data_IF_074735442589
#
_entry.id   IF_074735442589
#
_cell.length_a   1.000
_cell.length_b   1.000
_cell.length_c   1.000
_cell.angle_alpha   90.00
_cell.angle_beta   90.00
_cell.angle_gamma   90.00
#
_symmetry.space_group_name_H-M   'P 1'
#
loop_
_entity.id
_entity.type
_entity.pdbx_description
1 polymer ?
#
# COMPACT_ATOMS: atom_id res chain seq x y z
N UNK A 1 39.28 20.21 -9.58
CA UNK A 1 38.84 19.63 -8.69
C UNK A 1 39.65 18.45 -8.34
N UNK A 2 40.60 18.71 -7.55
CA UNK A 2 41.30 17.28 -7.42
C UNK A 2 40.27 16.04 -6.85
N UNK A 3 40.22 15.02 -7.67
CA UNK A 3 39.67 13.74 -7.24
C UNK A 3 39.97 13.32 -5.65
N UNK A 4 38.72 13.40 -4.10
CA UNK A 4 39.61 12.82 -3.43
C UNK A 4 40.29 11.44 -3.17
N UNK A 5 41.34 11.39 -2.86
CA UNK A 5 42.32 10.01 -2.80
C UNK A 5 41.56 8.78 -2.59
N UNK A 6 41.80 8.07 -2.95
CA UNK A 6 40.98 6.64 -2.72
C UNK A 6 41.20 6.33 -1.40
N UNK A 7 40.87 5.75 -0.86
CA UNK A 7 40.84 5.47 0.65
C UNK A 7 40.89 3.70 0.40
N UNK A 8 41.64 2.70 0.64
CA UNK A 8 41.46 1.23 0.16
C UNK A 8 40.98 0.48 1.57
N UNK A 9 39.41 0.76 1.58
CA UNK A 9 39.11 -0.05 3.31
C UNK A 9 39.51 -1.51 3.38
N UNK A 10 39.67 -1.76 2.24
CA UNK A 10 39.97 -3.44 2.35
C UNK A 10 41.12 -4.09 2.76
N UNK A 11 42.53 -2.74 2.84
CA UNK A 11 43.86 -2.88 2.89
C UNK A 11 44.00 -2.76 4.20
N UNK A 12 42.49 -2.19 5.24
CA UNK A 12 42.63 -2.39 6.58
C UNK A 12 43.38 -3.54 7.50
N UNK A 13 43.46 -3.66 8.21
CA UNK A 13 42.95 -5.17 9.25
C UNK A 13 41.39 -5.25 9.49
N UNK A 14 41.14 -6.26 9.44
CA UNK A 14 39.43 -6.73 9.57
C UNK A 14 39.13 -5.92 10.61
N UNK A 15 39.82 -5.95 11.60
CA UNK A 15 39.04 -5.20 12.94
C UNK A 15 38.60 -3.69 12.73
N UNK A 16 39.53 -3.00 11.84
CA UNK A 16 39.27 -1.84 11.55
C UNK A 16 38.27 -1.47 10.80
N UNK A 17 38.50 -2.58 9.51
CA UNK A 17 37.37 -1.93 8.40
C UNK A 17 36.17 -2.19 8.98
N UNK A 18 35.80 -3.46 9.57
CA UNK A 18 34.57 -3.67 10.06
C UNK A 18 34.06 -2.56 11.09
N UNK A 19 34.91 -1.83 11.93
CA UNK A 19 34.86 -1.10 12.68
C UNK A 19 33.64 0.47 11.73
N UNK A 20 34.42 1.22 11.09
CA UNK A 20 34.22 1.88 9.73
C UNK A 20 32.94 1.34 9.33
N UNK A 21 32.80 0.17 8.64
CA UNK A 21 31.71 -0.41 8.06
C UNK A 21 29.96 0.12 8.76
N UNK A 22 30.70 -0.37 10.66
CA UNK A 22 29.64 -0.41 11.72
C UNK A 22 29.53 1.62 11.80
N UNK A 23 30.25 2.10 11.75
CA UNK A 23 30.71 3.73 11.96
C UNK A 23 29.27 4.59 11.28
N UNK A 24 29.58 3.76 9.75
CA UNK A 24 28.72 4.35 8.43
C UNK A 24 27.60 4.39 8.85
N UNK A 25 26.80 5.16 7.95
CA UNK A 25 25.30 5.18 8.09
C UNK A 25 24.65 4.64 7.08
N UNK A 26 23.52 4.34 6.96
CA UNK A 26 22.62 3.03 6.45
C UNK A 26 22.91 3.56 4.76
N UNK A 27 23.08 4.92 4.31
CA UNK A 27 22.85 5.23 3.00
C UNK A 27 24.34 4.91 2.18
N UNK A 28 25.50 5.21 3.46
CA UNK A 28 26.86 4.54 2.90
C UNK A 28 26.68 3.04 2.91
N UNK A 29 26.24 2.50 4.28
CA UNK A 29 26.41 0.97 4.21
C UNK A 29 25.65 0.54 3.03
N UNK A 30 24.36 0.78 2.21
CA UNK A 30 24.03 0.54 1.10
C UNK A 30 24.91 1.00 -0.18
N UNK A 31 25.49 2.12 -0.20
CA UNK A 31 26.38 2.30 -1.52
C UNK A 31 27.63 1.68 -1.51
N UNK A 32 28.43 1.48 -0.48
CA UNK A 32 29.07 0.47 -0.38
C UNK A 32 29.15 -0.77 -0.60
N UNK A 33 27.91 -1.44 0.15
CA UNK A 33 27.22 -3.07 -0.20
C UNK A 33 27.19 -3.35 -2.23
N UNK A 34 26.47 -1.83 -2.82
CA UNK A 34 26.37 -1.67 -4.50
C UNK A 34 27.78 -2.14 -4.55
N UNK A 35 28.59 -1.29 -4.19
CA UNK A 35 29.91 -1.43 -5.06
C UNK A 35 30.55 -2.99 -5.48
N UNK A 36 30.19 -3.79 -4.71
CA UNK A 36 31.01 -5.31 -5.39
C UNK A 36 30.31 -6.33 -4.12
N UNK A 37 30.39 -7.62 -4.85
CA UNK A 37 29.76 -8.79 -3.44
C UNK A 37 30.60 -8.95 -2.45
N UNK A 38 32.01 -8.55 -2.34
CA UNK A 38 32.63 -8.92 -1.51
C UNK A 38 32.30 -7.83 -0.69
N UNK A 39 31.95 -6.65 -1.00
CA UNK A 39 31.56 -5.18 -0.09
C UNK A 39 30.43 -5.83 0.60
N UNK A 40 28.71 -6.26 0.26
CA UNK A 40 27.95 -6.39 -0.01
C UNK A 40 28.07 -7.20 1.48
N UNK A 41 28.75 -8.52 0.91
CA UNK A 41 29.00 -9.50 2.01
C UNK A 41 29.58 -8.89 3.53
N UNK A 42 30.74 -8.06 3.45
CA UNK A 42 31.20 -7.23 4.82
C UNK A 42 30.41 -6.11 5.47
N UNK A 43 29.23 -5.79 4.41
CA UNK A 43 28.40 -4.84 5.07
C UNK A 43 27.44 -5.89 5.38
N UNK A 44 26.64 -6.84 5.14
CA UNK A 44 25.98 -8.08 5.48
C UNK A 44 26.67 -8.55 7.41
N UNK A 45 27.90 -8.20 7.41
CA UNK A 45 28.14 -9.21 8.46
C UNK A 45 28.45 -8.24 9.42
N UNK A 46 28.36 -7.33 8.81
CA UNK A 46 28.91 -6.00 10.20
C UNK A 46 27.40 -5.17 10.69
N UNK A 47 26.65 -5.36 9.90
CA UNK A 47 25.24 -4.51 10.32
C UNK A 47 24.73 -6.03 11.48
N UNK A 48 24.17 -5.69 12.61
CA UNK A 48 23.12 -6.08 13.35
C UNK A 48 21.54 -6.59 13.18
N UNK A 49 21.46 -7.93 13.03
CA UNK A 49 20.25 -8.15 12.34
C UNK A 49 18.58 -7.65 13.22
N UNK A 50 18.00 -7.05 12.55
CA UNK A 50 16.64 -6.48 13.12
C UNK A 50 16.85 -4.82 13.47
N UNK A 51 18.19 -4.51 13.07
CA UNK A 51 17.97 -2.94 13.49
C UNK A 51 17.17 -2.08 12.56
N UNK A 52 17.17 -2.84 11.22
CA UNK A 52 16.36 -1.95 10.20
C UNK A 52 15.52 -1.78 9.35
N UNK A 53 14.67 -1.30 9.50
CA UNK A 53 13.10 -0.90 9.12
C UNK A 53 13.06 -0.32 7.92
N UNK A 54 12.13 -1.50 7.17
CA UNK A 54 12.03 -1.08 5.32
C UNK A 54 10.69 -0.50 5.01
N UNK A 55 10.06 0.54 4.61
CA UNK A 55 8.90 0.68 4.19
C UNK A 55 9.01 0.89 2.94
N UNK A 56 8.04 0.20 1.76
CA UNK A 56 8.14 0.49 0.37
C UNK A 56 6.61 1.18 0.44
N UNK A 57 7.46 2.33 -0.81
CA UNK A 57 6.32 3.91 -0.75
C UNK A 57 5.82 3.42 -2.29
N UNK A 58 4.86 3.02 -2.65
CA UNK A 58 4.41 3.22 -4.25
C UNK A 58 3.88 4.64 -4.34
N UNK A 59 4.73 5.55 -4.99
CA UNK A 59 4.17 7.20 -5.56
C UNK A 59 3.32 7.10 -6.44
N UNK A 60 3.09 8.55 -7.07
CA UNK A 60 2.77 7.95 -8.78
C UNK A 60 3.66 8.14 -9.48
N UNK A 61 4.37 8.28 -9.84
CA UNK A 61 5.73 8.15 -10.60
C UNK A 61 6.84 7.08 -10.32
N UNK A 62 6.89 6.91 -9.07
CA UNK A 62 8.25 6.13 -8.71
C UNK A 62 8.03 5.25 -7.60
N UNK A 63 9.03 4.52 -7.11
CA UNK A 63 8.68 3.51 -6.19
C UNK A 63 9.51 4.20 -5.05
N UNK A 64 9.22 4.21 -3.90
CA UNK A 64 10.55 4.91 -2.47
C UNK A 64 10.91 3.74 -1.59
N UNK A 65 12.23 3.21 -1.41
CA UNK A 65 12.38 2.31 -0.56
C UNK A 65 12.66 3.01 0.71
N UNK A 66 12.41 3.25 1.80
CA UNK A 66 13.20 4.02 2.95
C UNK A 66 13.05 2.83 3.96
N UNK A 67 14.99 3.27 4.26
CA UNK A 67 15.66 2.34 5.29
C UNK A 67 16.12 3.37 6.44
N UNK A 68 15.14 2.74 7.84
CA UNK A 68 15.82 3.64 8.93
C UNK A 68 16.29 2.65 10.00
N UNK A 69 17.26 3.09 10.28
CA UNK A 69 17.85 2.53 11.25
C UNK A 69 17.97 2.73 12.90
N UNK A 70 17.25 2.09 13.26
CA UNK A 70 16.55 3.16 15.17
C UNK A 70 17.56 3.08 16.26
N UNK A 71 18.81 1.81 15.84
CA UNK A 71 20.07 2.20 16.67
C UNK A 71 21.19 3.33 16.19
N UNK A 72 20.70 3.70 15.13
CA UNK A 72 21.26 4.49 14.51
C UNK A 72 21.18 6.46 14.31
N UNK A 73 19.55 6.35 14.71
CA UNK A 73 19.09 7.21 14.34
C UNK A 73 18.97 7.96 12.80
N UNK A 74 19.03 6.93 12.09
CA UNK A 74 19.13 7.38 10.16
C UNK A 74 18.29 6.96 9.23
N UNK A 75 18.26 7.69 8.49
CA UNK A 75 17.10 7.21 7.53
C UNK A 75 18.08 7.46 6.07
N UNK A 76 17.50 6.62 5.02
CA UNK A 76 17.82 6.48 3.78
C UNK A 76 16.64 6.76 2.84
N UNK A 77 16.17 7.34 1.99
CA UNK A 77 15.00 7.22 0.93
C UNK A 77 15.95 6.56 -0.72
N UNK A 78 15.63 5.20 -0.90
CA UNK A 78 16.14 5.01 -2.22
C UNK A 78 15.12 4.95 -3.18
N UNK A 79 15.11 5.71 -4.48
CA UNK A 79 14.09 5.69 -5.37
C UNK A 79 14.25 4.77 -6.36
N UNK A 80 13.13 4.26 -7.13
CA UNK A 80 13.46 3.52 -7.75
C UNK A 80 12.21 4.37 -8.92
N UNK A 81 12.71 4.96 -10.21
CA UNK A 81 12.26 5.08 -11.50
C UNK A 81 12.53 4.61 -12.31
N UNK A 82 10.89 4.52 -13.03
CA UNK A 82 10.96 3.86 -14.01
C UNK A 82 12.22 4.13 -15.24
N UNK A 83 12.34 2.76 -16.15
CA UNK A 83 13.34 3.18 -16.91
C UNK A 83 12.82 3.57 -18.44
N UNK A 84 11.57 3.71 -18.86
CA UNK A 84 10.88 4.12 -19.76
C UNK A 84 9.97 5.54 -19.27
N UNK A 85 10.26 6.51 -19.89
CA UNK A 85 9.93 7.67 -19.94
C UNK A 85 7.70 7.30 -19.93
N UNK A 86 7.16 7.87 -18.61
CA UNK A 86 5.67 7.74 -18.73
C UNK A 86 5.52 6.53 -18.31
N UNK A 87 6.11 5.60 -18.54
CA UNK A 87 6.02 3.89 -17.39
C UNK A 87 6.03 4.24 -16.10
N UNK A 88 5.66 3.10 -15.54
CA UNK A 88 6.29 2.77 -13.98
C UNK A 88 7.36 2.05 -13.63
N UNK A 89 7.72 1.83 -12.63
CA UNK A 89 8.99 0.94 -12.04
C UNK A 89 8.15 -0.19 -11.79
N UNK A 90 8.91 -1.35 -13.13
CA UNK A 90 8.88 -2.79 -12.94
C UNK A 90 8.60 -3.60 -11.65
N UNK A 91 8.27 -4.40 -11.92
CA UNK A 91 7.68 -5.36 -10.52
C UNK A 91 9.13 -6.04 -9.96
N UNK A 92 9.42 -6.60 -11.20
CA UNK A 92 11.11 -7.21 -10.92
C UNK A 92 12.09 -6.16 -10.44
N UNK A 93 12.63 -4.90 -10.99
CA UNK A 93 13.36 -3.70 -10.42
C UNK A 93 13.13 -3.33 -8.84
N UNK A 94 11.61 -3.81 -8.17
CA UNK A 94 11.24 -3.60 -6.91
C UNK A 94 11.50 -5.40 -6.15
N UNK A 95 11.60 -6.20 -7.06
CA UNK A 95 11.30 -7.72 -6.00
C UNK A 95 12.92 -7.50 -5.78
N UNK A 96 13.77 -7.32 -6.87
CA UNK A 96 15.44 -7.26 -6.84
C UNK A 96 16.13 -6.46 -5.68
N UNK A 97 15.41 -5.52 -5.49
CA UNK A 97 15.60 -4.48 -4.26
C UNK A 97 15.22 -4.97 -3.38
N UNK A 98 14.34 -5.14 -3.17
CA UNK A 98 13.77 -6.39 -1.36
C UNK A 98 14.92 -7.00 -1.39
N UNK A 99 15.11 -8.01 -2.42
CA UNK A 99 15.74 -9.32 -1.98
C UNK A 99 17.65 -8.58 -1.87
N UNK A 100 17.83 -7.98 -2.45
CA UNK A 100 19.28 -7.30 -1.96
C UNK A 100 19.45 -7.01 -0.83
N UNK A 101 18.31 -5.66 -0.48
CA UNK A 101 18.08 -5.00 0.95
C UNK A 101 18.30 -6.15 2.02
N UNK A 102 17.26 -7.72 1.79
CA UNK A 102 17.10 -8.34 2.57
C UNK A 102 18.08 -9.29 2.84
N UNK A 103 18.88 -9.42 1.97
CA UNK A 103 20.71 -10.01 2.01
C UNK A 103 21.78 -9.30 2.97
N UNK A 104 21.66 -7.82 3.09
CA UNK A 104 22.57 -7.22 3.08
C UNK A 104 21.98 -6.77 5.08
N UNK A 105 20.78 -6.07 4.78
CA UNK A 105 20.20 -6.11 6.39
C UNK A 105 19.63 -7.14 7.01
N UNK A 106 19.42 -8.24 6.18
CA UNK A 106 18.64 -9.30 7.08
C UNK A 106 17.53 -9.02 8.27
N UNK A 107 16.74 -8.05 7.28
CA UNK A 107 15.83 -7.71 8.02
C UNK A 107 14.44 -8.86 8.08
N UNK A 108 13.26 -8.62 8.84
CA UNK A 108 12.04 -9.90 9.09
C UNK A 108 10.71 -9.25 8.37
N UNK A 109 10.78 -8.14 8.27
CA UNK A 109 9.48 -7.77 8.27
C UNK A 109 9.46 -5.94 7.15
N UNK A 110 8.37 -5.77 6.58
CA UNK A 110 8.78 -4.81 5.73
C UNK A 110 7.07 -4.03 5.85
N UNK A 111 7.33 -2.95 5.72
CA UNK A 111 6.16 -2.01 5.93
C UNK A 111 5.18 -1.53 4.26
N UNK A 112 4.67 -1.87 3.71
CA UNK A 112 3.79 -1.59 2.35
C UNK A 112 2.90 -0.08 2.29
N UNK A 113 3.09 0.36 1.69
CA UNK A 113 2.40 1.98 1.55
C UNK A 113 2.16 1.83 -0.02
N UNK A 114 0.67 1.91 -0.29
CA UNK A 114 -0.14 2.10 -1.49
C UNK A 114 -0.56 3.65 -1.62
N UNK A 115 0.60 4.60 -1.87
CA UNK A 115 -0.30 5.98 -2.35
C UNK A 115 -0.76 6.53 -3.13
N UNK A 116 -1.11 5.78 -4.06
CA UNK A 116 -1.39 5.84 -5.55
C UNK A 116 -2.71 5.24 -5.98
N UNK A 117 -3.71 5.80 -7.10
CA UNK A 117 -4.79 5.35 -7.26
C UNK A 117 -4.25 3.76 -7.77
N UNK A 118 -3.23 3.74 -8.37
CA UNK A 118 -2.72 2.83 -9.39
C UNK A 118 -2.76 1.25 -8.55
N UNK A 119 -2.63 0.63 -8.21
CA UNK A 119 -2.65 -0.51 -7.47
C UNK A 119 -2.13 -1.81 -8.06
N UNK A 120 -1.22 -1.48 -9.50
CA UNK A 120 -0.81 -2.19 -10.08
C UNK A 120 0.12 -3.66 -9.46
N UNK A 121 -0.58 -4.88 -9.51
CA UNK A 121 -0.21 -5.86 -8.83
C UNK A 121 0.60 -6.24 -7.59
N UNK A 122 -0.50 -5.35 -6.21
CA UNK A 122 -0.31 -5.37 -5.39
C UNK A 122 -0.75 -6.83 -4.74
N UNK A 123 -1.23 -7.99 -5.51
CA UNK A 123 -1.09 -9.18 -5.43
C UNK A 123 -0.19 -10.35 -5.69
N UNK A 124 0.66 -9.55 -6.60
CA UNK A 124 2.34 -9.87 -6.85
C UNK A 124 3.33 -9.65 -5.63
N UNK A 125 3.25 -8.65 -5.28
CA UNK A 125 4.27 -8.07 -4.53
C UNK A 125 4.00 -8.73 -2.85
N UNK A 126 2.89 -8.68 -2.65
CA UNK A 126 2.20 -9.74 -1.10
C UNK A 126 2.84 -11.02 -1.19
N UNK A 127 2.27 -11.97 -2.35
CA UNK A 127 2.89 -12.90 -2.35
C UNK A 127 4.12 -13.28 -2.52
N UNK A 128 4.73 -12.46 -3.35
CA UNK A 128 6.60 -12.26 -3.16
C UNK A 128 7.22 -11.95 -1.89
N UNK A 129 6.63 -11.12 -1.17
CA UNK A 129 7.06 -10.57 0.27
C UNK A 129 6.68 -12.29 1.17
N UNK A 130 5.89 -12.46 1.30
CA UNK A 130 5.42 -13.89 1.79
C UNK A 130 6.34 -15.05 1.16
N UNK A 131 6.50 -15.43 0.31
CA UNK A 131 7.44 -16.10 -0.66
C UNK A 131 8.73 -15.93 -0.13
N UNK A 132 9.11 -14.69 0.01
CA UNK A 132 10.48 -14.21 0.85
C UNK A 132 10.80 -14.36 2.42
N UNK A 133 9.37 -15.20 2.58
CA UNK A 133 9.79 -15.02 4.42
C UNK A 133 9.36 -13.98 5.13
N UNK A 134 8.79 -12.84 4.82
CA UNK A 134 9.18 -11.69 5.43
C UNK A 134 7.48 -11.49 6.06
N UNK A 135 7.89 -10.66 7.05
CA UNK A 135 5.97 -10.30 7.54
C UNK A 135 5.68 -8.78 7.22
N UNK A 136 4.42 -8.62 6.53
CA UNK A 136 3.77 -7.33 6.75
C UNK A 136 3.62 -6.96 7.74
N UNK A 137 4.60 -5.63 8.77
CA UNK A 137 4.04 -5.34 9.64
C UNK A 137 3.27 -4.26 9.53
N UNK A 138 2.93 -3.20 8.22
CA UNK A 138 2.16 -2.27 8.81
C UNK A 138 1.96 -2.29 6.62
N UNK A 139 0.48 -1.86 7.07
CA UNK A 139 -0.30 -2.51 5.26
C UNK A 139 -1.22 -1.09 5.23
N UNK A 140 -0.51 -0.22 4.30
CA UNK A 140 -1.60 1.25 4.48
C UNK A 140 -1.72 1.32 2.83
N UNK A 141 -3.02 1.46 2.70
CA UNK A 141 -3.44 1.83 1.44
C UNK A 141 -4.44 2.75 1.03
N UNK A 142 -3.68 3.74 0.35
CA UNK A 142 -4.69 5.10 0.26
C UNK A 142 -5.07 5.12 -1.59
N UNK A 143 -5.98 5.49 -1.84
CA UNK A 143 -6.08 5.67 -3.40
C UNK A 143 -8.13 5.62 -4.05
N UNK A 144 -8.50 5.81 -4.72
CA UNK A 144 -9.32 6.06 -5.24
C UNK A 144 -10.41 4.49 -5.78
N UNK A 145 -11.19 4.38 -5.20
CA UNK A 145 -12.09 2.83 -6.01
C UNK A 145 -11.15 1.96 -6.29
N UNK A 146 -11.28 1.19 -4.90
CA UNK A 146 -10.41 0.02 -5.33
C UNK A 146 -10.89 -1.06 -6.04
N UNK A 147 -10.81 -1.61 -7.30
CA UNK A 147 -11.16 -2.99 -7.12
C UNK A 147 -11.62 -3.97 -6.58
N UNK A 148 -13.23 -4.46 -6.20
CA UNK A 148 -13.12 -5.44 -5.00
C UNK A 148 -12.73 -6.68 -4.81
N UNK A 149 -12.50 -7.14 -5.69
CA UNK A 149 -11.61 -8.11 -5.68
C UNK A 149 -10.22 -8.01 -5.18
N UNK A 150 -9.89 -7.08 -5.38
CA UNK A 150 -8.51 -6.35 -4.55
C UNK A 150 -8.53 -6.18 -3.24
N UNK A 151 -9.53 -5.58 -3.20
CA UNK A 151 -9.93 -4.97 -1.62
C UNK A 151 -9.87 -5.87 -0.61
N UNK A 152 -10.84 -7.08 -1.11
CA UNK A 152 -11.19 -8.22 -0.50
C UNK A 152 -9.70 -8.98 -0.10
N UNK A 153 -9.12 -8.79 -1.10
CA UNK A 153 -7.82 -9.57 -1.05
C UNK A 153 -6.80 -9.03 0.00
N UNK A 154 -6.86 -7.96 -0.23
CA UNK A 154 -6.15 -7.05 0.86
C UNK A 154 -6.33 -7.10 2.19
N UNK A 155 -7.47 -7.28 2.41
CA UNK A 155 -8.45 -7.77 3.77
C UNK A 155 -8.11 -9.12 4.32
N UNK A 156 -8.33 -10.11 3.20
CA UNK A 156 -7.56 -11.42 3.77
C UNK A 156 -5.97 -11.65 3.93
N UNK A 157 -5.66 -10.73 3.27
CA UNK A 157 -3.90 -11.28 3.58
C UNK A 157 -3.33 -10.30 4.50
N UNK A 158 -3.91 -9.46 4.92
CA UNK A 158 -3.42 -8.55 6.05
C UNK A 158 -4.14 -8.60 6.81
N UNK A 159 -4.62 -9.18 7.29
CA UNK A 159 -5.72 -9.24 8.63
C UNK A 159 -4.58 -9.91 9.85
N UNK A 160 -4.15 -10.44 9.77
CA UNK A 160 -2.48 -10.81 10.41
C UNK A 160 -1.38 -9.71 11.05
N UNK A 161 -1.41 -8.52 10.31
CA UNK A 161 -0.78 -7.49 10.07
C UNK A 161 -0.55 -7.11 11.34
N UNK A 162 0.66 -6.17 11.88
CA UNK A 162 0.38 -5.51 12.95
C UNK A 162 0.03 -4.10 13.33
N UNK A 163 -0.43 -3.20 11.83
CA UNK A 163 -1.28 -2.22 11.22
C UNK A 163 -1.64 -2.32 10.27
N UNK A 164 -3.20 -2.29 9.64
CA UNK A 164 -3.57 -2.06 8.85
C UNK A 164 -4.51 -0.97 8.33
N UNK A 165 -3.77 0.05 7.34
CA UNK A 165 -4.74 0.86 6.77
C UNK A 165 -5.72 0.61 5.39
N UNK A 166 -6.61 0.89 5.52
CA UNK A 166 -7.62 0.99 4.15
C UNK A 166 -7.82 2.11 3.75
N UNK A 167 -7.34 3.02 3.47
CA UNK A 167 -8.32 4.24 3.49
C UNK A 167 -9.00 4.45 2.19
N UNK A 168 -8.87 3.71 1.27
CA UNK A 168 -9.73 4.06 -0.20
C UNK A 168 -11.17 3.01 -0.32
N UNK A 169 -11.83 3.95 -0.66
CA UNK A 169 -13.06 3.10 -0.46
C UNK A 169 -13.56 2.13 -2.13
N UNK A 170 -13.78 1.04 -1.31
CA UNK A 170 -14.09 -0.04 -2.78
C UNK A 170 -14.61 1.00 -4.16
N UNK A 171 -14.52 0.01 -5.35
CA UNK A 171 -15.07 0.95 -6.38
C UNK A 171 -16.55 1.25 -6.63
N UNK A 172 -17.08 0.18 -5.94
CA UNK A 172 -18.76 0.35 -5.70
C UNK A 172 -19.02 0.72 -4.58
N UNK A 173 -20.19 2.14 -4.60
CA UNK A 173 -20.63 2.71 -3.48
C UNK A 173 -21.79 1.62 -2.75
N UNK A 174 -22.00 0.47 -3.11
CA UNK A 174 -23.16 -0.51 -2.77
C UNK A 174 -22.24 -1.86 -2.72
N UNK A 175 -20.73 -1.38 -2.19
CA UNK A 175 -20.29 -2.97 -1.92
C UNK A 175 -20.77 -3.36 -0.46
N UNK A 176 -20.84 -4.92 -0.91
CA UNK A 176 -21.50 -5.17 0.12
C UNK A 176 -20.75 -6.74 0.66
N UNK A 177 -20.08 -7.31 1.92
CA UNK A 177 -19.65 -8.54 2.17
C UNK A 177 -20.22 -9.26 3.07
N UNK A 178 -20.14 -10.44 3.32
CA UNK A 178 -20.85 -11.48 4.31
C UNK A 178 -19.71 -11.52 5.47
N UNK A 179 -19.92 -11.11 6.55
CA UNK A 179 -19.32 -11.33 7.56
C UNK A 179 -18.80 -12.78 7.65
N UNK A 180 -19.17 -13.48 7.55
CA UNK A 180 -18.59 -15.17 7.48
C UNK A 180 -17.56 -15.31 6.31
N UNK A 181 -17.58 -14.13 5.16
CA UNK A 181 -16.22 -14.40 4.63
C UNK A 181 -15.06 -13.79 4.80
N UNK A 182 -15.24 -12.89 5.91
CA UNK A 182 -14.35 -12.00 6.60
C UNK A 182 -13.67 -12.56 7.48
N UNK A 183 -12.08 -11.95 7.37
CA UNK A 183 -10.88 -12.59 8.70
C UNK A 183 -11.36 -11.99 10.01
N UNK A 184 -10.87 -12.55 10.88
CA UNK A 184 -10.38 -12.06 12.22
C UNK A 184 -9.75 -11.41 12.68
N UNK A 185 -9.61 -9.80 12.55
CA UNK A 185 -8.40 -9.05 13.08
C UNK A 185 -8.02 -9.20 14.39
N UNK A 186 -6.43 -9.31 14.47
CA UNK A 186 -5.73 -9.48 15.56
C UNK A 186 -4.63 -8.02 15.32
N UNK A 187 -5.23 -7.62 14.65
CA UNK A 187 -4.13 -6.48 14.33
C UNK A 187 -3.56 -5.32 15.86
N UNK A 188 -2.58 -4.45 16.40
CA UNK A 188 -2.54 -3.73 16.88
C UNK A 188 -3.45 -2.49 17.02
N UNK A 189 -3.26 -1.86 15.03
CA UNK A 189 -4.08 -0.46 14.66
C UNK A 189 -4.89 -1.74 13.44
N UNK A 190 -6.27 -0.78 13.55
CA UNK A 190 -7.08 -1.41 12.14
C UNK A 190 -7.59 0.02 11.95
N UNK A 191 -7.34 0.60 10.76
CA UNK A 191 -8.23 2.09 10.52
C UNK A 191 -9.01 1.41 8.93
N UNK A 192 -10.13 1.88 8.67
CA UNK A 192 -10.89 1.59 7.66
C UNK A 192 -11.71 2.84 7.42
N UNK A 193 -11.03 3.23 6.64
CA UNK A 193 -11.90 4.70 5.45
C UNK A 193 -12.79 4.31 4.60
N UNK A 194 -13.84 5.26 4.50
CA UNK A 194 -15.04 5.31 3.65
C UNK A 194 -15.93 3.27 3.52
N UNK A 195 -16.31 3.22 5.02
CA UNK A 195 -16.66 2.02 5.72
C UNK A 195 -18.16 1.70 5.58
N UNK A 196 -18.58 2.43 4.07
CA UNK A 196 -20.02 2.47 4.27
C UNK A 196 -20.56 1.14 4.46
N UNK A 197 -20.03 0.10 3.93
CA UNK A 197 -20.02 -1.16 3.41
C UNK A 197 -20.02 -2.29 5.06
N UNK A 198 -19.10 -1.30 5.87
CA UNK A 198 -19.07 -2.16 7.43
C UNK A 198 -20.23 -2.21 8.29
N UNK A 199 -20.78 -2.99 8.83
CA UNK A 199 -21.92 -3.15 9.79
C UNK A 199 -21.64 -3.54 10.60
N UNK A 200 -22.55 -3.31 11.65
CA UNK A 200 -22.44 -3.46 13.03
C UNK A 200 -22.23 -5.16 13.75
N UNK A 201 -22.46 -5.94 12.76
CA UNK A 201 -21.67 -7.37 13.27
C UNK A 201 -20.32 -7.80 12.30
N UNK A 202 -20.28 -6.81 11.67
CA UNK A 202 -18.59 -7.09 11.24
C UNK A 202 -17.81 -6.24 12.55
N UNK A 203 -18.08 -5.24 13.15
CA UNK A 203 -17.67 -4.89 14.51
C UNK A 203 -17.35 -5.81 15.64
N UNK A 204 -19.00 -6.51 15.80
CA UNK A 204 -19.10 -7.71 16.52
C UNK A 204 -18.12 -8.93 17.19
N UNK A 205 -18.06 -9.57 15.23
CA UNK A 205 -17.75 -10.48 14.98
C UNK A 205 -16.06 -10.59 14.25
N UNK A 206 -15.84 -9.46 13.45
CA UNK A 206 -14.03 -9.50 12.88
C UNK A 206 -13.52 -8.63 13.47
N UNK A 207 -14.11 -7.57 14.51
CA UNK A 207 -12.80 -6.52 14.73
C UNK A 207 -12.65 -6.35 16.31
N UNK A 208 -13.82 -7.48 16.81
CA UNK A 208 -13.12 -7.70 18.83
C UNK A 208 -12.08 -7.99 19.41
N UNK A 209 -11.12 -8.66 18.32
CA UNK A 209 -9.78 -9.11 18.56
C UNK A 209 -8.58 -7.79 18.64
N UNK A 210 -8.69 -7.23 17.60
CA UNK A 210 -7.55 -5.99 17.49
C UNK A 210 -7.37 -5.07 19.11
N UNK A 211 -6.76 -4.19 19.13
CA UNK A 211 -6.11 -3.27 20.16
C UNK A 211 -6.75 -2.01 19.88
N UNK A 212 -6.66 -1.51 18.66
CA UNK A 212 -6.70 0.10 18.17
C UNK A 212 -8.02 -0.05 16.91
N UNK A 213 -8.91 0.47 16.79
CA UNK A 213 -10.39 0.33 15.91
C UNK A 213 -10.44 1.96 15.76
N UNK A 214 -9.96 2.20 14.54
CA UNK A 214 -11.04 3.25 13.58
C UNK A 214 -11.15 3.10 12.48
N UNK A 215 -13.11 3.55 12.39
CA UNK A 215 -14.14 3.49 11.45
C UNK A 215 -14.67 4.81 11.02
N UNK A 216 -14.07 4.79 9.83
CA UNK A 216 -14.66 6.31 9.46
C UNK A 216 -15.79 6.49 8.45
N UNK A 217 -16.20 7.40 7.99
CA UNK A 217 -17.94 7.37 6.79
C UNK A 217 -18.27 6.31 7.22
N UNK A 218 -18.92 6.09 8.13
CA UNK A 218 -19.92 4.86 8.12
C UNK A 218 -21.50 5.21 7.82
N UNK A 219 -22.38 3.99 8.11
CA UNK A 219 -23.59 4.27 7.72
C UNK A 219 -24.35 4.01 9.00
N UNK A 220 -23.47 3.95 10.79
CA UNK A 220 -24.00 3.24 11.85
C UNK A 220 -24.86 4.40 12.08
N UNK A 221 -26.19 3.61 12.81
CA UNK A 221 -27.56 4.57 14.05
C UNK A 221 -26.69 4.80 15.23
N UNK A 222 -27.31 5.33 15.98
CA UNK A 222 -27.20 4.98 17.38
C UNK A 222 -27.50 4.22 18.10
N UNK A 223 -28.26 3.21 17.58
CA UNK A 223 -28.62 1.74 17.71
C UNK A 223 -27.79 0.79 17.38
N UNK A 224 -27.25 1.02 16.33
CA UNK A 224 -25.70 0.10 15.64
C UNK A 224 -24.74 0.34 17.32
N UNK A 225 -24.30 1.59 17.17
CA UNK A 225 -23.23 1.45 17.94
C UNK A 225 -23.84 1.50 19.27
N UNK A 226 -24.83 1.26 19.98
CA UNK A 226 -25.24 1.09 21.18
C UNK A 226 -25.30 -0.57 21.28
N UNK A 227 -25.40 -1.13 20.64
CA UNK A 227 -25.34 -2.55 19.90
C UNK A 227 -23.83 -3.12 20.45
N UNK A 228 -22.99 -2.30 19.80
CA UNK A 228 -21.44 -2.85 19.46
C UNK A 228 -20.74 -2.23 20.94
N UNK A 229 -20.85 -1.20 21.88
CA UNK A 229 -20.49 -0.92 22.53
C UNK A 229 -21.16 -1.94 24.09
N UNK A 230 -22.71 -2.18 24.15
CA UNK A 230 -23.14 -3.25 24.89
C UNK A 230 -22.37 -4.95 24.90
N UNK A 231 -21.82 -5.53 23.26
CA UNK A 231 -21.21 -6.12 23.19
C UNK A 231 -19.51 -5.68 23.73
N UNK A 232 -19.02 -4.55 23.77
CA UNK A 232 -17.75 -4.32 23.93
C UNK A 232 -17.03 -4.19 25.07
N UNK A 233 -18.61 -4.09 26.23
CA UNK A 233 -18.04 -4.16 27.43
C UNK A 233 -18.30 -5.43 28.17
N UNK A 234 -19.30 -5.89 27.46
CA UNK A 234 -19.28 -7.92 27.98
C UNK A 234 -17.35 -8.44 27.94
N UNK A 235 -16.68 -7.39 27.34
CA UNK A 235 -15.41 -8.61 26.52
C UNK A 235 -14.94 -8.47 25.32
N UNK A 236 -13.62 -7.83 24.94
CA UNK A 236 -12.94 -7.19 23.96
C UNK A 236 -11.27 -7.36 24.29
N UNK A 237 -10.08 -7.02 23.26
CA UNK A 237 -9.18 -6.77 23.57
C UNK A 237 -8.71 -5.34 23.17
N UNK A 238 -10.47 -4.69 21.97
CA UNK A 238 -10.02 -3.01 21.83
C UNK A 238 -10.17 -2.45 23.16
N UNK A 239 -8.89 -1.62 22.72
CA UNK A 239 -8.38 -0.87 23.90
C UNK A 239 -8.94 0.77 23.44
N UNK A 240 -8.93 1.27 22.32
CA UNK A 240 -9.47 2.29 21.93
C UNK A 240 -10.05 2.12 20.16
N UNK A 241 -11.39 3.14 20.49
CA UNK A 241 -12.41 3.01 19.40
C UNK A 241 -12.78 4.38 18.91
N UNK A 242 -12.94 4.48 17.53
CA UNK A 242 -13.21 6.33 17.18
C UNK A 242 -13.86 5.27 15.74
N UNK A 243 -14.95 5.70 15.71
CA UNK A 243 -16.25 5.64 15.17
C UNK A 243 -16.78 6.67 14.38
N UNK A 244 -17.25 6.64 13.41
CA UNK A 244 -17.90 7.92 12.86
C UNK A 244 -19.71 7.33 12.41
N UNK A 245 -20.19 8.28 12.92
CA UNK A 245 -21.80 8.39 12.98
C UNK A 245 -22.32 8.97 11.72
N UNK A 246 -23.29 8.68 11.27
CA UNK A 246 -24.43 8.94 10.35
C UNK A 246 -24.65 10.61 11.00
N UNK A 247 -24.71 11.27 10.27
CA UNK A 247 -25.10 12.90 11.35
C UNK A 247 -26.45 12.34 12.22
N UNK A 248 -26.18 12.69 13.23
CA UNK A 248 -27.16 12.63 14.61
C UNK A 248 -27.44 13.51 15.59
N UNK A 249 -28.42 13.83 15.86
CA UNK A 249 -28.15 14.91 17.11
C UNK A 249 -28.65 13.82 18.52
N UNK A 250 -28.91 12.63 18.55
CA UNK A 250 -29.42 11.81 19.36
C UNK A 250 -28.09 11.17 19.98
N UNK A 251 -27.00 11.43 20.60
CA UNK A 251 -26.21 10.78 21.21
C UNK A 251 -26.36 9.98 22.73
N UNK A 252 -27.48 10.48 23.01
CA UNK A 252 -28.16 9.77 23.98
C UNK A 252 -28.77 8.43 24.12
N UNK A 253 -29.18 7.90 23.07
CA UNK A 253 -29.34 6.77 22.74
C UNK A 253 -28.34 5.19 22.71
N UNK A 254 -27.19 5.88 22.04
CA UNK A 254 -26.10 5.11 22.03
C UNK A 254 -25.34 4.55 23.25
N UNK A 255 -25.70 5.34 24.58
CA UNK A 255 -25.13 4.99 25.69
C UNK A 255 -26.86 4.70 26.72
N UNK A 256 -27.35 4.43 25.85
CA UNK A 256 -28.69 3.74 27.10
C UNK A 256 -28.44 2.74 27.12
N UNK A 257 -28.85 2.18 28.30
CA UNK A 257 -28.95 1.26 29.23
C UNK A 257 -27.20 0.84 29.48
N UNK A 258 -26.49 1.36 29.26
CA UNK A 258 -25.01 1.30 29.95
C UNK A 258 -24.51 2.24 30.97
N UNK A 259 -24.27 1.70 31.82
CA UNK A 259 -24.05 2.64 33.14
C UNK A 259 -22.59 3.67 33.13
N UNK A 260 -22.91 4.61 32.74
CA UNK A 260 -21.64 5.74 31.61
C UNK A 260 -21.96 7.01 33.06
N UNK A 261 -20.11 7.34 33.54
CA UNK A 261 -20.25 8.46 34.00
C UNK A 261 -20.04 9.85 33.02
N UNK A 262 -21.09 11.10 33.41
CA UNK A 262 -20.75 12.02 32.27
C UNK A 262 -19.86 13.07 33.02
N UNK A 263 -18.63 13.07 31.74
CA UNK A 263 -17.63 14.24 32.03
C UNK A 263 -18.24 15.38 31.61
N UNK A 264 -18.41 16.30 32.74
CA UNK A 264 -18.93 17.52 32.77
C UNK A 264 -18.05 17.90 31.79
N UNK A 265 -18.29 19.04 30.54
CA UNK A 265 -17.37 19.78 29.81
C UNK A 265 -17.82 19.52 28.14
N UNK A 266 -18.57 18.29 27.92
CA UNK A 266 -18.75 17.83 26.82
C UNK A 266 -20.12 18.57 25.79
N UNK A 267 -20.71 19.83 25.80
CA UNK A 267 -21.74 20.25 26.31
C UNK A 267 -21.83 20.62 24.66
N UNK A 268 -20.78 20.23 23.36
CA UNK A 268 -21.03 20.96 21.84
C UNK A 268 -20.21 19.95 21.37
N UNK A 269 -20.51 18.58 20.07
CA UNK A 269 -19.85 18.37 19.41
C UNK A 269 -19.98 16.82 18.68
N UNK A 270 -19.24 16.87 17.34
CA UNK A 270 -19.79 16.60 16.53
C UNK A 270 -18.93 14.31 16.59
N UNK A 271 -18.15 14.38 17.59
CA UNK A 271 -17.77 12.84 17.78
C UNK A 271 -17.72 12.29 19.26
N UNK A 272 -17.77 11.26 19.66
CA UNK A 272 -17.03 10.74 20.58
C UNK A 272 -16.22 9.78 21.16
N UNK A 273 -15.42 10.16 21.83
CA UNK A 273 -14.31 9.02 21.86
C UNK A 273 -14.70 7.99 23.17
N UNK A 274 -14.41 6.73 23.23
CA UNK A 274 -14.99 5.95 24.54
C UNK A 274 -13.57 5.19 24.55
N UNK A 275 -13.14 5.08 26.17
CA UNK A 275 -11.78 4.41 26.09
C UNK A 275 -12.58 3.42 27.39
N UNK A 276 -11.60 2.24 27.31
CA UNK A 276 -11.67 1.10 27.65
C UNK A 276 -12.18 1.43 29.48
N UNK A 277 -11.77 2.30 30.20
CA UNK A 277 -11.60 3.16 31.41
C UNK A 277 -13.39 3.63 31.67
N UNK A 278 -13.99 3.66 31.09
CA UNK A 278 -15.04 4.40 30.83
C UNK A 278 -15.35 6.10 31.31
N UNK A 279 -14.18 6.71 30.76
CA UNK A 279 -14.09 7.78 30.29
C UNK A 279 -14.46 8.05 28.98
N UNK A 280 -15.55 8.95 29.09
CA UNK A 280 -16.14 9.45 27.99
C UNK A 280 -15.47 10.68 27.39
N UNK A 281 -14.47 10.86 27.18
CA UNK A 281 -13.33 12.09 26.53
C UNK A 281 -14.55 12.78 25.08
N UNK A 282 -14.49 13.81 25.12
CA UNK A 282 -14.58 14.11 23.78
C UNK A 282 -13.99 15.29 23.34
N UNK A 283 -12.48 14.48 22.93
CA UNK A 283 -11.65 16.00 22.18
C UNK A 283 -12.24 16.02 20.48
N UNK A 284 -12.21 17.28 20.47
CA UNK A 284 -13.07 18.22 18.65
C UNK A 284 -10.96 17.57 17.95
N UNK A 285 -11.34 16.87 17.23
CA UNK A 285 -10.18 17.10 16.04
C UNK A 285 -11.96 17.93 14.73
N UNK A 286 -11.20 19.32 14.35
CA UNK A 286 -12.59 19.13 13.26
C UNK A 286 -12.13 18.67 11.97
N UNK A 287 -13.01 18.58 10.66
CA UNK A 287 -12.60 17.61 9.89
C UNK A 287 -11.63 17.95 9.13
N UNK A 288 -11.18 19.27 9.56
CA UNK A 288 -9.66 19.44 8.60
C UNK A 288 -8.86 19.17 9.54
N UNK A 289 -8.92 19.59 10.73
CA UNK A 289 -7.49 18.86 11.52
C UNK A 289 -7.00 16.89 11.34
N UNK A 290 -8.35 16.46 11.49
CA UNK A 290 -8.30 15.19 11.07
C UNK A 290 -7.81 14.85 9.58
N UNK A 291 -8.44 15.50 8.69
CA UNK A 291 -7.61 15.55 7.54
C UNK A 291 -6.92 16.24 7.59
N UNK A 292 -5.96 17.00 8.32
CA UNK A 292 -4.49 17.01 8.57
C UNK A 292 -3.83 15.98 8.94
N UNK A 293 -4.37 15.53 9.94
CA UNK A 293 -3.73 14.18 10.83
C UNK A 293 -3.58 13.33 9.26
N UNK A 294 -4.33 12.76 8.81
CA UNK A 294 -3.99 11.92 8.20
C UNK A 294 -3.47 12.46 6.52
N UNK A 295 -3.44 13.64 6.26
CA UNK A 295 -2.60 14.13 5.47
C UNK A 295 -1.08 14.63 5.99
N UNK A 296 -1.02 14.59 7.15
CA UNK A 296 0.50 14.87 8.20
C UNK A 296 0.84 13.08 7.73
N UNK A 297 0.43 12.02 8.01
CA UNK A 297 0.50 10.50 7.42
C UNK A 297 0.98 10.51 5.81
N UNK A 298 0.38 11.12 4.84
CA UNK A 298 0.65 11.17 3.86
C UNK A 298 1.75 12.02 3.85
N UNK A 299 2.05 13.42 3.95
CA UNK A 299 2.76 14.78 3.75
C UNK A 299 4.34 14.64 4.69
N UNK A 300 4.29 13.67 5.41
CA UNK A 300 5.61 13.85 6.23
C UNK A 300 6.80 13.44 5.13
N UNK A 301 6.46 13.36 4.08
CA UNK A 301 7.68 13.45 3.18
C UNK A 301 7.52 15.39 2.47
N UNK A 302 9.14 15.82 3.99
CA UNK A 302 9.59 16.75 3.89
C UNK A 302 9.79 16.86 2.40
N UNK A 303 9.93 18.38 2.01
CA UNK A 303 10.70 19.09 0.75
C UNK A 303 12.03 18.69 0.67
N UNK A 304 12.74 17.55 0.14
CA UNK A 304 14.11 17.64 0.33
C UNK A 304 14.26 18.70 -0.66
N UNK A 305 15.36 19.22 -0.55
CA UNK A 305 15.92 20.14 -1.22
C UNK A 305 16.53 19.35 -2.14
N UNK A 306 16.02 20.25 -3.60
CA UNK A 306 16.24 19.48 -4.99
C UNK A 306 17.57 20.02 -5.50
N UNK A 307 18.95 19.46 -4.37
CA UNK A 307 20.24 20.04 -4.94
C UNK A 307 21.04 18.13 -4.89
N UNK A 308 20.24 17.41 -5.76
CA UNK A 308 21.26 17.12 -6.54
C UNK A 308 20.35 15.95 -7.53
N UNK A 309 20.61 16.53 -8.72
CA UNK A 309 20.38 15.48 -9.82
C UNK A 309 21.64 14.75 -9.80
N UNK A 310 21.92 13.70 -9.28
CA UNK A 310 23.18 12.45 -9.37
C UNK A 310 22.86 11.99 -11.18
N UNK A 311 23.37 12.67 -12.37
CA UNK A 311 23.21 11.98 -13.38
C UNK A 311 24.51 10.92 -12.95
N UNK A 312 24.12 9.81 -12.47
CA UNK A 312 24.78 8.71 -13.07
C UNK A 312 24.36 8.01 -14.44
N UNK A 313 24.78 8.47 -15.77
CA UNK A 313 26.22 7.62 -16.21
C UNK A 313 26.20 6.68 -16.94
N UNK A 314 25.59 7.02 -18.58
CA UNK A 314 25.92 6.14 -19.45
C UNK A 314 27.56 5.68 -19.35
N UNK A 315 27.42 4.17 -18.96
CA UNK A 315 28.19 3.32 -19.38
C UNK A 315 28.57 3.53 -20.87
N UNK A 316 29.33 4.02 -21.28
CA UNK A 316 30.19 4.02 -22.84
C UNK A 316 31.56 2.90 -22.24
N UNK A 317 31.56 1.86 -22.05
CA UNK A 317 32.65 0.37 -22.42
C UNK A 317 32.98 0.33 -24.00
N UNK A 318 33.55 1.41 -24.66
CA UNK A 318 34.21 0.73 -25.43
C UNK A 318 35.40 -0.61 -25.39
N UNK A 319 34.50 -1.58 -25.64
CA UNK A 319 35.62 -3.14 -26.30
C UNK A 319 35.79 -3.29 -27.18
N UNK A 320 36.86 -2.68 -27.83
CA UNK A 320 37.89 -3.25 -29.04
C UNK A 320 37.85 -4.96 -28.89
N UNK A 321 37.08 -5.13 -30.06
CA UNK A 321 37.18 -6.39 -30.31
C UNK A 321 37.66 -6.62 -31.92
N UNK A 322 39.20 -6.49 -32.41
CA UNK A 322 39.64 -6.83 -33.33
C UNK A 322 39.42 -8.29 -34.11
N UNK A 323 38.55 -9.02 -34.59
CA UNK A 323 38.85 -9.45 -36.00
C UNK A 323 37.76 -10.30 -36.80
N UNK A 324 38.51 -9.96 -37.81
CA UNK A 324 38.15 -10.77 -39.05
C UNK A 324 36.91 -11.83 -39.32
N UNK A 325 36.04 -11.68 -40.19
CA UNK A 325 35.96 -11.98 -41.68
C UNK A 325 35.22 -11.62 -42.53
N UNK A 326 35.19 -11.68 -43.79
CA UNK A 326 34.72 -10.97 -45.10
C UNK A 326 33.34 -11.97 -45.02
N UNK A 327 32.21 -11.56 -45.70
CA UNK A 327 31.05 -12.09 -46.73
C UNK A 327 30.25 -10.65 -47.41
N UNK A 328 31.01 -10.08 -48.69
CA UNK A 328 30.56 -9.66 -49.44
C UNK A 328 29.50 -10.43 -50.04
N UNK A 329 28.17 -9.85 -50.41
CA UNK A 329 27.37 -10.13 -51.91
C UNK A 329 26.30 -8.79 -51.56
N UNK A 330 26.56 -8.25 -52.91
CA UNK A 330 26.04 -7.15 -53.79
C UNK A 330 25.09 -7.88 -54.15
N UNK A 331 23.44 -8.09 -54.27
CA UNK A 331 22.73 -7.89 -55.92
C UNK A 331 21.74 -6.60 -55.53
N UNK A 332 21.21 -5.89 -56.29
CA UNK A 332 20.80 -4.76 -56.98
C UNK A 332 19.74 -5.00 -57.50
N UNK A 333 18.25 -4.70 -57.90
CA UNK A 333 17.87 -3.48 -58.23
C UNK A 333 16.53 -3.44 -58.78
N UNK A 334 15.41 -2.23 -59.22
CA UNK A 334 14.96 -1.99 -59.95
C UNK A 334 13.46 -1.91 -59.54
N UNK A 335 12.84 -0.23 -59.13
CA UNK A 335 11.85 -0.13 -59.51
C UNK A 335 10.54 -0.49 -60.50
N UNK A 336 9.64 -0.21 -60.12
CA UNK A 336 8.33 0.50 -60.86
C UNK A 336 7.89 0.59 -60.28
N UNK A 337 6.85 1.97 -60.76
CA UNK A 337 5.28 2.26 -60.44
C UNK A 337 4.32 1.70 -61.71
N UNK A 338 3.12 1.71 -60.60
CA UNK A 338 2.03 2.32 -61.74
C UNK A 338 0.64 1.61 -60.75
N UNK A 339 -0.12 2.83 -60.10
CA UNK A 339 -1.15 3.37 -60.92
C UNK A 339 -2.17 2.39 -61.49
N UNK A 340 -3.37 3.05 -61.05
CA UNK A 340 -5.40 2.10 -61.58
C UNK A 340 -5.68 2.17 -60.49
N UNK A 341 -6.48 3.12 -60.19
CA UNK A 341 -8.04 3.64 -61.05
C UNK A 341 -8.86 2.39 -60.02
N UNK A 342 -10.06 3.22 -59.46
CA UNK A 342 -11.48 3.19 -59.39
C UNK A 342 -12.28 1.81 -59.70
N UNK A 343 -13.93 2.08 -58.91
CA UNK A 343 -14.97 1.44 -59.01
C UNK A 343 -16.01 1.36 -57.67
N UNK A 344 -16.91 2.46 -56.92
CA UNK A 344 -18.18 2.67 -57.07
C UNK A 344 -18.88 1.07 -57.15
N UNK A 345 -19.91 1.19 -56.69
CA UNK A 345 -21.41 0.71 -56.75
C UNK A 345 -21.28 -0.62 -55.13
N UNK A 346 -22.35 -0.79 -55.02
CA UNK A 346 -23.84 -0.21 -54.51
C UNK A 346 -24.26 -1.15 -53.57
N UNK A 347 -25.17 -0.05 -52.55
CA UNK A 347 -26.50 -0.79 -52.39
C UNK A 347 -26.94 -2.37 -51.60
N UNK A 348 -27.30 -2.56 -50.56
CA UNK A 348 -28.78 -2.53 -50.98
C UNK A 348 -29.39 -3.61 -49.22
N UNK A 349 -29.93 -2.50 -48.61
CA UNK A 349 -30.89 -3.21 -47.24
C UNK A 349 -31.72 -4.16 -47.63
N UNK A 350 -32.82 -4.98 -47.21
CA UNK A 350 -33.78 -4.11 -46.75
C UNK A 350 -33.98 -5.38 -45.44
N UNK A 351 -35.24 -4.74 -44.30
CA UNK A 351 -36.40 -5.75 -44.00
C UNK A 351 -36.07 -6.80 -42.94
N UNK A 352 -37.26 -5.89 -41.97
CA UNK A 352 -38.18 -6.62 -41.18
C UNK A 352 -38.37 -8.16 -41.64
N UNK A 353 -38.78 -8.97 -39.55
CA UNK A 353 -39.59 -9.93 -39.77
C UNK A 353 -39.90 -9.60 -38.02
N UNK A 354 -41.41 -8.83 -37.61
CA UNK A 354 -42.42 -9.50 -36.35
C UNK A 354 -42.32 -10.73 -36.53
N UNK A 355 -42.33 -11.55 -35.31
CA UNK A 355 -43.12 -12.59 -34.98
C UNK A 355 -43.69 -11.96 -33.87
N UNK A 356 -45.18 -11.58 -33.24
CA UNK A 356 -45.96 -11.87 -32.37
C UNK A 356 -46.46 -13.26 -32.54
N UNK A 357 -46.14 -13.94 -31.22
CA UNK A 357 -46.94 -14.99 -30.85
C UNK A 357 -47.56 -15.45 -28.96
N UNK A 358 -49.03 -14.76 -29.12
CA UNK A 358 -50.03 -15.01 -27.78
C UNK A 358 -49.87 -16.49 -28.00
N UNK A 359 -49.81 -16.97 -26.75
CA UNK A 359 -50.86 -17.95 -26.63
C UNK A 359 -51.46 -18.10 -25.00
N UNK A 360 -52.65 -17.88 -24.63
CA UNK A 360 -53.44 -17.79 -23.42
C UNK A 360 -52.53 -19.37 -23.02
N UNK A 361 -53.25 -20.12 -21.56
CA UNK A 361 -53.58 -21.09 -21.14
C UNK A 361 -53.90 -21.25 -19.88
N UNK A 362 -55.04 -21.34 -19.55
CA UNK A 362 -56.04 -21.05 -18.04
C UNK A 362 -55.30 -22.64 -17.38
N UNK A 363 -55.70 -22.08 -15.72
CA UNK A 363 -56.28 -22.80 -15.05
C UNK A 363 -56.33 -24.89 -14.85
N UNK A 364 -55.65 -25.46 -13.88
CA UNK A 364 -56.75 -26.06 -13.27
C UNK A 364 -56.42 -25.83 -11.84
N UNK A 365 -57.23 -26.23 -10.75
CA UNK A 365 -57.07 -26.43 -9.42
C UNK A 365 -57.29 -28.13 -9.09
N UNK A 366 -56.84 -28.53 -7.69
CA UNK A 366 -57.93 -29.46 -7.17
C UNK A 366 -57.38 -30.81 -7.74
N UNK A 367 -56.21 -31.80 -7.02
CA UNK A 367 -56.82 -32.80 -5.19
C UNK A 367 -55.60 -32.85 -4.66
#
# INVERSE_FOLDING_TARGET
MDDPPFFPLFWLPFLAYINVIRLMNIREQFKFGKISRRASQEVKNSVRRGTVRIEVRFRKAYVAIRLENDSMMNRFDYRIWPQIPESYPSMDSIKEIIKYLKYIFNFGAVSLYFLKDNLVDVRELITFIKGEHLEIRCSVIHGKGLNEEVYLYLLRECHDSFIIHLISPPANENFRTDVSEFPKFCNKHVIIGESKWVTVKHLEECFMDCKELEICYTRFTPEDLNSFLKRWIQGSKIKYASIDLKKTRDFRSIVQGITAIPIRGAQNKKSMILTTNFSLDTTIESEEEFKKRFKSLSDNDYEIDDDEKTVDGNSDDDYDISDESDYTVDVSSDESEEDGSDEEESEEEPEEEDTDQDTDGESDSNE
#
